data_IF_489261811713
#
_entry.id   IF_489261811713
#
_cell.length_a   1.000
_cell.length_b   1.000
_cell.length_c   1.000
_cell.angle_alpha   90.00
_cell.angle_beta   90.00
_cell.angle_gamma   90.00
#
_symmetry.space_group_name_H-M   'P 1'
#
loop_
_entity.id
_entity.type
_entity.pdbx_description
1 polymer ?
#
# COMPACT_ATOMS: atom_id res chain seq x y z
N UNK A 1 8.54 1.17 -4.14
CA UNK A 1 8.95 2.47 -3.47
C UNK A 1 9.84 1.78 -2.74
N UNK A 2 11.32 2.76 -2.80
CA UNK A 2 12.06 2.28 -1.45
C UNK A 2 11.79 2.96 -0.31
N UNK A 3 11.53 2.74 0.88
CA UNK A 3 10.36 3.53 2.00
C UNK A 3 11.78 3.86 2.20
N UNK A 4 11.75 5.71 2.40
CA UNK A 4 12.68 6.27 3.13
C UNK A 4 12.78 7.44 4.12
N UNK A 5 11.59 7.47 4.87
CA UNK A 5 11.35 8.39 5.09
C UNK A 5 11.42 8.10 6.71
N UNK A 6 11.31 8.66 7.59
CA UNK A 6 11.56 8.72 9.62
C UNK A 6 10.21 8.42 10.15
N UNK A 7 9.33 8.38 9.66
CA UNK A 7 8.00 8.17 10.92
C UNK A 7 8.06 6.75 10.79
N UNK A 8 7.79 5.60 9.65
CA UNK A 8 8.54 4.46 9.93
C UNK A 8 9.80 3.76 9.86
N UNK A 9 10.14 3.69 10.96
CA UNK A 9 11.74 3.02 11.15
C UNK A 9 11.44 1.90 10.87
N UNK A 10 11.08 0.61 10.91
CA UNK A 10 10.79 -0.65 11.11
C UNK A 10 10.72 -0.68 9.25
N UNK A 11 10.73 0.36 8.58
CA UNK A 11 10.28 0.26 7.20
C UNK A 11 11.20 0.57 6.31
N UNK A 12 12.57 1.60 7.00
CA UNK A 12 13.43 2.32 6.00
C UNK A 12 14.11 1.29 5.73
N UNK A 13 14.23 1.70 4.17
CA UNK A 13 15.03 1.03 3.05
C UNK A 13 14.48 -0.34 2.33
N UNK A 14 13.42 -0.54 2.90
CA UNK A 14 12.36 -1.99 2.53
C UNK A 14 11.68 -1.52 1.71
N UNK A 15 11.73 -2.31 0.26
CA UNK A 15 11.00 -2.24 -1.07
C UNK A 15 9.61 -2.25 -0.71
N UNK A 16 8.90 -1.43 -1.06
CA UNK A 16 7.19 -1.68 -0.95
C UNK A 16 6.44 -1.72 -1.68
N UNK A 17 5.41 -2.55 -2.35
CA UNK A 17 4.60 -2.95 -3.17
C UNK A 17 3.50 -3.26 -2.87
N UNK A 18 2.58 -4.13 -3.79
CA UNK A 18 1.34 -4.02 -4.02
C UNK A 18 0.66 -4.92 -4.68
N UNK A 19 -0.31 -6.11 -4.36
CA UNK A 19 -1.48 -6.45 -5.47
C UNK A 19 -2.87 -5.57 -5.17
N UNK A 20 -2.89 -5.38 -6.72
CA UNK A 20 -4.33 -4.91 -7.35
C UNK A 20 -5.65 -5.66 -6.04
N UNK A 21 -5.78 -6.79 -6.14
CA UNK A 21 -6.67 -6.99 -5.64
C UNK A 21 -6.45 -8.93 -5.59
N UNK A 22 -6.84 -9.96 -4.50
CA UNK A 22 -6.96 -10.94 -4.86
C UNK A 22 -7.80 -11.50 -5.64
N UNK A 23 -8.62 -10.67 -6.01
CA UNK A 23 -10.32 -11.40 -6.46
C UNK A 23 -11.08 -9.71 -7.60
N UNK A 24 -11.54 -10.37 -8.43
CA UNK A 24 -11.87 -9.35 -9.22
C UNK A 24 -13.28 -8.63 -8.92
N UNK A 25 -14.09 -9.52 -7.75
CA UNK A 25 -14.69 -8.84 -6.87
C UNK A 25 -15.15 -9.76 -5.45
N UNK A 26 -14.74 -9.76 -4.67
CA UNK A 26 -14.60 -7.98 -4.03
C UNK A 26 -13.71 -7.86 -4.11
N UNK A 27 -13.19 -6.57 -3.88
CA UNK A 27 -12.10 -5.86 -3.55
C UNK A 27 -11.42 -6.72 -3.07
N UNK A 28 -10.23 -6.27 -2.75
CA UNK A 28 -9.02 -6.84 -2.03
C UNK A 28 -7.46 -6.85 -2.18
N UNK A 29 -7.29 -5.56 -2.21
CA UNK A 29 -5.84 -5.03 -2.16
C UNK A 29 -5.20 -5.21 -1.55
N UNK A 30 -3.91 -5.17 -1.70
CA UNK A 30 -2.77 -6.16 -0.43
C UNK A 30 -1.72 -5.54 -1.00
N UNK A 31 -0.94 -4.66 0.51
CA UNK A 31 0.31 -4.05 0.38
C UNK A 31 1.37 -5.16 1.11
N UNK A 32 2.69 -4.74 0.60
CA UNK A 32 3.67 -5.67 0.67
C UNK A 32 5.07 -5.07 1.12
N UNK A 33 5.77 -5.51 1.90
CA UNK A 33 7.38 -5.09 1.92
C UNK A 33 8.52 -6.26 1.77
N UNK A 34 9.41 -6.12 1.43
CA UNK A 34 10.45 -7.05 1.83
C UNK A 34 11.14 -7.10 2.88
N UNK A 35 11.06 -7.89 3.75
CA UNK A 35 11.98 -8.21 4.65
C UNK A 35 13.51 -7.85 5.04
N UNK A 36 14.13 -8.42 6.17
CA UNK A 36 15.51 -8.59 6.23
C UNK A 36 16.18 -9.43 5.36
N UNK A 37 15.48 -10.69 5.80
CA UNK A 37 15.50 -11.93 4.94
C UNK A 37 15.05 -12.37 3.63
N UNK A 38 14.94 -11.07 3.01
CA UNK A 38 14.00 -11.55 1.40
C UNK A 38 12.78 -11.83 1.28
N UNK A 39 11.98 -11.99 2.55
CA UNK A 39 10.82 -12.74 2.72
C UNK A 39 9.86 -11.35 2.40
N UNK A 40 8.92 -11.83 1.37
CA UNK A 40 7.67 -10.85 0.65
C UNK A 40 6.56 -10.71 2.27
N UNK A 41 6.50 -10.07 3.45
CA UNK A 41 5.78 -9.62 4.39
C UNK A 41 4.55 -8.77 4.17
N UNK A 42 3.31 -9.22 4.27
CA UNK A 42 2.26 -8.18 4.31
C UNK A 42 2.30 -7.49 5.38
N UNK A 43 1.98 -5.36 4.72
CA UNK A 43 1.20 -4.89 5.46
C UNK A 43 -0.08 -4.94 5.89
N UNK A 44 -0.79 -5.16 7.15
CA UNK A 44 -2.30 -4.91 7.41
C UNK A 44 -2.18 -4.10 7.61
N UNK A 45 -2.86 -2.82 7.19
CA UNK A 45 -3.59 -1.73 8.38
C UNK A 45 -4.24 -1.89 10.19
N UNK A 46 -4.04 -1.37 10.34
CA UNK A 46 -4.74 -1.06 12.04
C UNK A 46 -6.26 -1.88 12.00
N UNK A 47 -6.98 -0.65 10.84
CA UNK A 47 -7.79 -1.05 10.39
C UNK A 47 -8.79 -2.60 10.14
N UNK A 48 -7.76 -3.19 9.65
CA UNK A 48 -7.91 -4.81 8.89
C UNK A 48 -7.29 -4.66 7.51
N UNK A 49 -7.95 -5.56 6.76
CA UNK A 49 -7.55 -5.38 5.51
C UNK A 49 -8.41 -4.74 4.62
N UNK A 50 -7.56 -3.83 3.59
CA UNK A 50 -7.58 -3.06 2.68
C UNK A 50 -9.06 -2.60 1.72
N UNK A 51 -9.38 -3.86 2.22
CA UNK A 51 -10.75 -3.86 1.22
C UNK A 51 -11.13 -3.01 -0.27
N UNK A 52 -10.18 -2.08 -0.60
CA UNK A 52 -10.43 -1.94 -1.84
C UNK A 52 -9.38 -2.52 -2.78
N UNK A 53 -9.74 -1.56 -4.49
CA UNK A 53 -8.50 -1.97 -5.02
C UNK A 53 -7.57 -1.20 -5.05
N UNK A 54 -6.23 -1.50 -4.96
CA UNK A 54 -4.91 -0.76 -5.20
C UNK A 54 -4.74 -0.70 -6.56
N UNK A 55 -4.75 0.72 -6.97
CA UNK A 55 -4.23 1.32 -7.54
C UNK A 55 -2.85 1.40 -8.67
N UNK A 56 -2.60 2.15 -7.26
CA UNK A 56 -0.80 2.16 -7.36
C UNK A 56 -0.34 2.32 -5.88
N UNK A 57 0.86 2.80 -6.60
CA UNK A 57 2.00 3.67 -4.75
C UNK A 57 2.51 4.99 -5.91
N UNK A 58 2.39 5.96 -4.81
CA UNK A 58 3.40 7.06 -4.82
C UNK A 58 4.22 7.46 -3.95
N UNK A 59 5.46 7.90 -3.64
CA UNK A 59 6.25 8.78 -3.17
C UNK A 59 6.16 10.22 -3.37
N UNK A 60 6.88 10.80 -2.23
CA UNK A 60 6.70 11.97 -1.84
C UNK A 60 8.05 12.24 -2.06
N UNK A 61 8.50 13.77 -1.55
CA UNK A 61 9.99 14.03 -1.59
C UNK A 61 10.70 13.63 -0.38
N UNK A 62 9.92 13.42 0.77
CA UNK A 62 10.62 13.24 1.93
C UNK A 62 10.67 11.28 2.23
N UNK A 63 10.32 11.01 1.01
CA UNK A 63 10.03 9.41 0.97
C UNK A 63 9.04 8.77 1.48
N UNK A 64 8.15 9.38 1.98
CA UNK A 64 6.49 9.06 2.25
C UNK A 64 6.50 7.86 1.41
N UNK A 65 5.24 6.90 1.54
CA UNK A 65 4.99 6.36 0.62
C UNK A 65 3.88 6.36 0.69
N UNK A 66 3.08 6.68 -0.41
CA UNK A 66 1.22 7.15 -0.48
C UNK A 66 0.58 5.30 -1.04
N UNK A 67 -0.38 5.20 -0.69
CA UNK A 67 -1.18 3.89 -1.45
C UNK A 67 -2.89 4.62 -2.15
N UNK A 68 -3.12 4.15 -3.82
CA UNK A 68 -3.38 4.85 -4.37
C UNK A 68 -4.69 3.44 -4.23
N UNK A 69 -5.74 3.72 -4.60
CA UNK A 69 -6.92 2.72 -3.82
C UNK A 69 -8.15 3.54 -4.79
N UNK A 70 -8.86 2.77 -4.95
CA UNK A 70 -10.78 2.75 -5.50
C UNK A 70 -11.27 1.56 -5.01
N UNK A 71 -12.44 2.15 -4.81
CA UNK A 71 -13.85 1.04 -4.48
C UNK A 71 -14.41 0.40 -5.88
N UNK A 72 -14.32 0.77 -6.78
CA UNK A 72 -14.24 0.89 -8.05
C UNK A 72 -13.13 0.13 -8.84
N UNK A 73 -13.77 -1.34 -9.32
CA UNK A 73 -12.91 -2.02 -10.37
C UNK A 73 -12.63 -1.01 -11.80
N UNK A 74 -13.37 -0.72 -12.36
CA UNK A 74 -13.35 0.09 -13.60
C UNK A 74 -12.84 1.69 -12.93
N UNK A 75 -12.26 2.16 -13.94
CA UNK A 75 -11.55 3.82 -14.07
C UNK A 75 -12.68 4.56 -14.38
N UNK A 76 -13.52 4.47 -13.44
CA UNK A 76 -14.90 5.26 -13.50
C UNK A 76 -15.29 5.72 -12.09
N UNK A 77 -16.27 6.66 -11.38
CA UNK A 77 -16.23 7.67 -10.63
C UNK A 77 -15.80 7.99 -10.18
N UNK A 78 -15.65 8.41 -8.90
CA UNK A 78 -14.99 9.20 -7.73
C UNK A 78 -14.68 8.65 -6.52
N UNK A 79 -14.50 7.48 -6.44
CA UNK A 79 -14.30 6.83 -5.56
C UNK A 79 -12.58 6.17 -5.02
N UNK A 80 -11.97 7.63 -5.88
CA UNK A 80 -10.56 7.12 -5.67
C UNK A 80 -9.86 7.98 -4.36
N UNK A 81 -9.05 7.15 -3.81
CA UNK A 81 -8.09 7.69 -2.91
C UNK A 81 -6.99 7.83 -2.47
N UNK A 82 -6.10 8.52 -1.93
CA UNK A 82 -4.88 8.28 -1.45
C UNK A 82 -4.56 8.11 0.10
N UNK A 83 -3.64 7.23 0.57
CA UNK A 83 -3.30 7.17 1.87
C UNK A 83 -2.17 7.22 2.18
N UNK A 84 -1.75 7.83 3.34
CA UNK A 84 -0.38 7.54 3.06
C UNK A 84 0.26 6.23 4.43
N UNK A 85 1.10 6.00 3.94
CA UNK A 85 1.66 4.83 5.32
C UNK A 85 2.13 5.29 6.51
N UNK A 86 1.64 5.16 7.94
CA UNK A 86 1.93 5.88 9.15
C UNK A 86 2.08 4.59 9.97
N UNK A 87 3.12 4.76 11.01
CA UNK A 87 3.07 3.81 11.82
C UNK A 87 2.12 4.32 13.22
N UNK A 88 2.16 3.36 14.25
CA UNK A 88 1.14 3.24 15.26
C UNK A 88 1.84 4.63 16.37
#
# INVERSE_FOLDING_TARGET
>A
FTYSANELSELRGSYVFGDFSRSFVPASGRIFHLGDGDEILELVPASGALDVYLMGLGQDRRGNVYVLTSENFAPVGETGAMHRLVGD
#
